data_IF_805728819378
#
_entry.id   IF_805728819378
#
_cell.length_a   1.000
_cell.length_b   1.000
_cell.length_c   1.000
_cell.angle_alpha   90.00
_cell.angle_beta   90.00
_cell.angle_gamma   90.00
#
_symmetry.space_group_name_H-M   'P 1'
#
loop_
_entity.id
_entity.type
_entity.pdbx_description
1 polymer ?
#
# COMPACT_ATOMS: atom_id res chain seq x y z
N UNK A 1 2.08 9.12 15.50
CA UNK A 1 3.30 8.84 13.93
C UNK A 1 2.68 7.80 13.41
N UNK A 2 3.48 7.32 12.06
CA UNK A 2 2.35 6.48 11.55
C UNK A 2 3.76 4.86 11.79
N UNK A 3 3.10 4.61 12.29
CA UNK A 3 3.59 3.14 13.10
C UNK A 3 4.64 2.23 11.75
N UNK A 4 5.93 2.15 12.20
CA UNK A 4 6.42 1.10 11.38
C UNK A 4 6.25 -0.42 11.91
N UNK A 5 6.57 -1.27 10.99
CA UNK A 5 6.86 -1.66 9.05
C UNK A 5 5.83 -1.80 8.37
N UNK A 6 5.87 -0.87 7.37
CA UNK A 6 4.91 -0.92 6.35
C UNK A 6 4.70 -2.02 5.32
N UNK A 7 3.63 -2.13 4.67
CA UNK A 7 3.69 -2.83 4.02
C UNK A 7 3.00 -2.02 2.34
N UNK A 8 3.70 -1.60 1.95
CA UNK A 8 3.37 -0.91 0.14
C UNK A 8 2.16 -1.49 -1.01
N UNK A 9 0.90 -0.98 -0.73
CA UNK A 9 0.05 -1.57 -1.48
C UNK A 9 0.19 -0.57 -2.59
N UNK A 10 0.32 -1.12 -3.54
CA UNK A 10 0.10 -0.88 -4.93
C UNK A 10 -0.94 -0.72 -5.64
N UNK A 11 -2.23 -1.63 -5.38
CA UNK A 11 -3.23 -1.98 -5.85
C UNK A 11 -2.93 -2.44 -7.32
N UNK A 12 -3.61 -1.43 -8.40
CA UNK A 12 -3.40 -2.08 -10.32
C UNK A 12 -2.67 -0.81 -10.62
N UNK A 13 -1.75 -0.68 -9.86
CA UNK A 13 -1.05 0.55 -10.92
C UNK A 13 -0.73 0.18 -12.38
N UNK A 14 -1.19 0.74 -13.49
CA UNK A 14 -0.11 0.72 -14.41
C UNK A 14 1.13 0.77 -15.02
N UNK A 15 1.69 1.82 -14.21
CA UNK A 15 2.84 1.63 -14.04
C UNK A 15 4.07 2.36 -12.55
N UNK A 16 5.17 2.22 -12.95
CA UNK A 16 6.30 3.10 -11.61
C UNK A 16 5.67 4.54 -11.47
N UNK A 17 5.21 4.92 -12.46
CA UNK A 17 5.04 6.48 -12.14
C UNK A 17 3.43 6.92 -11.26
N UNK A 18 2.55 5.98 -11.57
CA UNK A 18 1.65 6.10 -10.12
C UNK A 18 1.96 5.48 -9.27
N UNK A 19 3.10 4.47 -8.68
CA UNK A 19 3.79 3.98 -7.75
C UNK A 19 4.73 5.03 -7.02
N UNK A 20 4.81 5.48 -7.59
CA UNK A 20 6.16 7.20 -6.96
C UNK A 20 6.07 6.93 -5.43
N UNK A 21 4.82 7.07 -5.14
CA UNK A 21 4.84 7.24 -3.58
C UNK A 21 5.71 5.72 -3.04
N UNK A 22 5.00 4.59 -3.30
CA UNK A 22 5.72 3.38 -3.12
C UNK A 22 7.28 3.42 -3.61
N UNK A 23 7.69 4.18 -4.15
CA UNK A 23 9.47 4.07 -4.77
C UNK A 23 9.90 4.83 -3.87
N UNK A 24 9.20 6.46 -3.58
CA UNK A 24 9.95 7.28 -2.54
C UNK A 24 10.11 6.87 -0.77
N UNK A 25 9.02 5.91 -0.49
CA UNK A 25 9.13 5.28 0.58
C UNK A 25 10.27 4.09 0.37
N UNK A 26 10.11 3.23 -0.13
CA UNK A 26 11.44 1.80 -0.07
C UNK A 26 12.83 3.22 -0.40
N UNK A 27 13.03 4.21 -1.68
CA UNK A 27 14.27 4.75 -1.80
C UNK A 27 14.94 5.09 -0.35
N UNK A 28 14.38 5.71 0.45
CA UNK A 28 14.69 6.83 1.34
C UNK A 28 14.21 6.14 2.94
N UNK A 29 13.07 5.10 3.05
CA UNK A 29 13.36 4.29 3.94
C UNK A 29 13.34 2.76 3.84
N UNK A 30 14.08 2.39 2.73
CA UNK A 30 14.03 0.99 2.87
C UNK A 30 13.76 -0.47 4.21
N UNK A 31 14.46 0.23 4.97
CA UNK A 31 14.06 -0.89 5.94
C UNK A 31 13.05 -0.40 6.99
N UNK A 32 11.66 0.18 6.35
CA UNK A 32 10.28 0.28 6.81
C UNK A 32 9.34 -0.25 5.76
N UNK A 33 10.05 -0.32 4.59
CA UNK A 33 9.33 -0.74 3.66
C UNK A 33 9.60 -3.04 3.21
N UNK A 34 8.89 -3.76 3.93
CA UNK A 34 9.30 -4.84 4.06
C UNK A 34 8.33 -5.93 2.85
N UNK A 35 7.12 -5.40 2.29
CA UNK A 35 6.58 -5.96 1.47
C UNK A 35 5.76 -5.38 0.83
N UNK A 36 5.27 -5.42 -0.38
CA UNK A 36 4.33 -5.09 -1.33
C UNK A 36 3.13 -5.67 -1.54
N UNK A 37 1.71 -4.81 -1.90
CA UNK A 37 0.34 -5.95 -1.92
C UNK A 37 0.34 -5.40 -3.38
N UNK A 38 -0.11 -6.07 -4.52
CA UNK A 38 -0.25 -6.23 -5.32
C UNK A 38 -1.78 -6.52 -6.24
N UNK A 39 -2.60 -5.91 -6.98
CA UNK A 39 -3.69 -6.32 -7.31
C UNK A 39 -3.38 -7.09 -9.14
N UNK A 40 -4.53 -7.89 -9.36
CA UNK A 40 -4.55 -8.54 -10.67
C UNK A 40 -4.16 -7.02 -11.39
N UNK A 41 -3.40 -7.41 -12.23
CA UNK A 41 -3.17 -6.00 -13.68
C UNK A 41 -2.03 -4.72 -12.97
N UNK A 42 -1.48 -5.17 -11.92
CA UNK A 42 -0.57 -4.02 -11.30
C UNK A 42 0.64 -4.38 -12.13
N UNK A 43 1.71 -3.52 -12.67
CA UNK A 43 2.68 -3.85 -13.26
C UNK A 43 3.79 -2.83 -12.81
N UNK A 44 3.34 -1.80 -11.81
CA UNK A 44 4.44 -1.43 -11.12
C UNK A 44 5.30 -2.97 -10.41
N UNK A 45 6.09 -2.64 -9.97
CA UNK A 45 7.17 -3.64 -9.31
C UNK A 45 8.19 -2.78 -8.15
N UNK A 46 8.34 -2.46 -6.62
CA UNK A 46 8.87 -2.25 -5.73
C UNK A 46 9.98 -3.01 -5.82
N UNK A 47 9.99 -4.55 -6.02
CA UNK A 47 11.12 -5.36 -5.97
C UNK A 47 11.26 -6.00 -4.35
N UNK A 48 10.02 -5.94 -3.67
CA UNK A 48 9.94 -6.35 -2.62
C UNK A 48 8.89 -7.84 -2.48
N UNK A 49 8.94 -8.52 -1.60
CA UNK A 49 8.47 -9.69 -1.70
C UNK A 49 6.74 -9.16 -1.60
N UNK A 50 6.21 -9.92 -2.12
CA UNK A 50 4.80 -10.16 -2.46
C UNK A 50 3.92 -10.49 -1.03
N UNK A 51 3.26 -9.76 -0.69
CA UNK A 51 2.49 -10.22 0.57
C UNK A 51 1.19 -10.78 0.46
N UNK A 52 0.52 -11.30 1.16
CA UNK A 52 -0.88 -11.05 1.49
C UNK A 52 -0.90 -10.14 2.80
N UNK A 53 -2.19 -9.67 3.17
CA UNK A 53 -2.47 -9.17 4.76
C UNK A 53 -1.62 -10.10 5.62
N UNK A 54 -2.57 -11.30 5.70
CA UNK A 54 -1.68 -12.15 6.65
C UNK A 54 -0.41 -12.44 6.57
N UNK A 55 -0.08 -12.05 5.49
CA UNK A 55 1.56 -12.75 5.56
C UNK A 55 2.31 -11.25 6.24
N UNK A 56 1.98 -10.48 5.57
CA UNK A 56 2.45 -8.84 6.26
C UNK A 56 1.80 -8.98 7.87
N UNK A 57 0.92 -9.31 8.51
CA UNK A 57 0.73 -9.17 9.70
C UNK A 57 1.68 -10.41 10.76
N UNK A 58 1.95 -11.73 9.92
CA UNK A 58 2.94 -12.72 10.19
C UNK A 58 4.55 -12.02 10.47
N UNK A 59 4.51 -11.06 9.37
CA UNK A 59 6.09 -10.48 8.77
C UNK A 59 6.26 -9.20 10.17
N UNK A 60 4.92 -8.93 11.18
CA UNK A 60 5.13 -7.74 11.96
C UNK A 60 4.76 -6.39 11.55
N UNK A 61 4.27 -6.41 10.08
CA UNK A 61 3.65 -4.88 9.29
C UNK A 61 3.03 -4.57 10.30
N UNK A 62 2.82 -3.04 10.39
CA UNK A 62 1.86 -2.20 10.97
C UNK A 62 0.81 -1.20 10.68
N UNK A 63 1.34 -1.02 9.28
CA UNK A 63 0.45 -0.02 8.55
C UNK A 63 0.66 -0.26 7.19
N UNK A 64 -0.21 -0.41 6.35
CA UNK A 64 -0.41 -0.37 5.16
C UNK A 64 -0.65 0.83 4.36
N UNK A 65 0.29 0.89 3.69
CA UNK A 65 1.07 2.39 3.01
C UNK A 65 -0.08 2.63 1.47
N UNK A 66 -1.05 3.11 1.18
CA UNK A 66 -1.26 3.09 -0.14
C UNK A 66 -0.30 4.36 -0.91
N UNK A 67 0.45 3.13 -1.86
CA UNK A 67 1.89 3.53 -2.32
C UNK A 67 1.65 4.01 -3.86
N UNK A 68 0.20 4.38 -4.06
CA UNK A 68 -0.23 4.50 -5.22
C UNK A 68 -0.71 5.93 -5.52
N UNK A 69 -0.46 6.72 -6.37
CA UNK A 69 -1.00 7.90 -6.63
C UNK A 69 -1.99 8.26 -7.65
N UNK A 70 -3.58 8.16 -8.52
CA UNK A 70 -3.50 8.30 -9.60
C UNK A 70 -4.49 9.68 -9.86
N UNK A 71 -4.81 9.89 -10.98
CA UNK A 71 -5.58 11.11 -11.23
C UNK A 71 -6.64 11.50 -10.73
N UNK A 72 -7.04 12.42 -9.83
CA UNK A 72 -8.38 12.55 -8.84
C UNK A 72 -8.25 12.34 -7.74
N UNK A 73 -7.33 11.47 -7.40
CA UNK A 73 -7.09 11.09 -5.89
C UNK A 73 -8.09 9.50 -5.56
N UNK A 74 -8.78 8.47 -6.60
CA UNK A 74 -10.20 8.14 -6.46
C UNK A 74 -9.76 6.85 -5.59
N UNK A 75 -10.31 6.39 -4.77
CA UNK A 75 -10.17 4.78 -4.04
C UNK A 75 -10.94 3.26 -5.12
N UNK A 76 -10.13 2.82 -6.26
CA UNK A 76 -11.62 1.92 -6.57
C UNK A 76 -12.09 0.84 -5.97
N UNK A 77 -13.15 0.48 -6.32
CA UNK A 77 -13.78 -0.52 -5.24
C UNK A 77 -13.44 -1.83 -4.86
N UNK A 78 -12.70 -2.47 -6.23
CA UNK A 78 -11.40 -3.36 -5.22
C UNK A 78 -10.58 -3.01 -4.47
N UNK A 79 -9.90 -1.48 -4.12
CA UNK A 79 -8.74 -1.52 -3.26
C UNK A 79 -10.08 -1.62 -2.34
N UNK A 80 -11.09 -0.94 -1.74
CA UNK A 80 -12.09 -0.61 -0.94
C UNK A 80 -11.95 -2.07 -0.18
N UNK A 81 -12.22 -2.71 -0.91
CA UNK A 81 -12.33 -4.39 -0.49
C UNK A 81 -11.08 -4.57 0.55
N UNK A 82 -10.14 -4.82 -0.08
CA UNK A 82 -8.65 -4.96 0.45
C UNK A 82 -8.54 -4.30 1.72
N UNK A 83 -8.71 -2.75 1.67
CA UNK A 83 -7.89 -1.38 2.68
C UNK A 83 -8.98 -1.78 3.43
N UNK A 84 -10.54 -2.52 3.62
CA UNK A 84 -11.43 -2.98 4.72
C UNK A 84 -10.54 -3.85 5.66
N UNK A 85 -10.41 -5.27 4.77
CA UNK A 85 -10.04 -6.38 5.39
C UNK A 85 -8.77 -5.74 6.29
N UNK A 86 -7.55 -4.98 5.72
CA UNK A 86 -6.74 -4.29 6.39
C UNK A 86 -6.72 -4.31 7.79
N UNK A 87 -8.07 -2.95 7.87
CA UNK A 87 -8.26 -2.56 9.00
C UNK A 87 -8.93 -3.68 9.98
N UNK A 88 -9.54 -4.50 9.74
CA UNK A 88 -10.30 -5.32 10.44
C UNK A 88 -9.17 -6.47 10.70
N UNK A 89 -7.94 -6.54 10.03
CA UNK A 89 -7.03 -7.12 10.33
C UNK A 89 -6.33 -6.54 11.35
N UNK A 90 -6.17 -5.45 12.00
CA UNK A 90 -5.88 -4.37 12.62
C UNK A 90 -4.86 -3.86 12.65
N UNK A 91 -4.16 -3.70 10.73
CA UNK A 91 -3.40 -2.61 10.83
C UNK A 91 -3.99 -1.62 10.67
N UNK A 92 -2.55 -0.37 10.70
CA UNK A 92 -3.40 0.94 10.48
C UNK A 92 -3.41 1.18 8.93
N UNK A 93 -3.96 2.13 8.34
CA UNK A 93 -4.04 2.61 6.69
C UNK A 93 -3.28 4.54 7.07
N UNK A 94 -2.46 4.17 6.04
CA UNK A 94 -2.20 5.58 5.60
C UNK A 94 -2.09 5.92 4.00
N UNK A 95 -2.46 7.27 4.01
CA UNK A 95 -2.73 7.48 2.39
C UNK A 95 -2.74 8.55 1.97
N UNK A 96 -2.05 9.68 1.06
CA UNK A 96 -2.23 10.74 0.51
C UNK A 96 -2.78 11.42 -0.76
N UNK A 97 -3.63 10.25 -0.68
CA UNK A 97 -4.95 10.44 -1.77
C UNK A 97 -5.52 11.94 -1.23
N UNK A 98 -5.91 12.48 -2.28
CA UNK A 98 -6.92 13.72 -1.97
C UNK A 98 -8.25 13.52 -1.62
N UNK A 99 -9.05 12.14 -2.14
CA UNK A 99 -9.99 11.42 -1.08
C UNK A 99 -9.96 11.07 -0.15
N UNK A 100 -10.41 11.83 1.07
CA UNK A 100 -9.59 11.63 2.68
C UNK A 100 -10.28 9.84 2.69
N UNK A 101 -9.94 8.83 3.37
CA UNK A 101 -10.24 7.41 4.11
C UNK A 101 -12.22 7.66 4.77
N UNK A 102 -11.95 8.81 4.96
CA UNK A 102 -13.51 8.64 5.84
C UNK A 102 -14.28 8.94 4.77
N UNK A 103 -14.37 9.77 3.65
CA UNK A 103 -15.41 10.06 2.55
C UNK A 103 -15.72 8.57 1.46
#
# INVERSE_FOLDING_TARGET
MIETPYLLFLGDAPDMLAAKVAQGIKDWRPEYALGQFRLPGCKADMGLADMTLAEAKAAGIKTVVIGVANRGGVIAQSWKKVLVEALEEGFDLASGLHNLLRD
#
